data_IF_139275346872
#
_entry.id   IF_139275346872
#
_cell.length_a   1.000
_cell.length_b   1.000
_cell.length_c   1.000
_cell.angle_alpha   90.00
_cell.angle_beta   90.00
_cell.angle_gamma   90.00
#
_symmetry.space_group_name_H-M   'P 1'
#
loop_
_entity.id
_entity.type
_entity.pdbx_description
1 polymer ?
#
# COMPACT_ATOMS: atom_id res chain seq x y z
N UNK A 1 3.18 -12.64 58.48
CA UNK A 1 3.62 -13.71 57.42
C UNK A 1 3.08 -14.05 56.34
N UNK A 2 2.98 -13.93 55.33
CA UNK A 2 2.45 -13.97 54.05
C UNK A 2 3.53 -13.69 53.22
N UNK A 3 3.46 -14.97 51.84
CA UNK A 3 4.37 -15.26 51.04
C UNK A 3 4.75 -14.35 49.97
N UNK A 4 6.14 -13.86 50.14
CA UNK A 4 7.24 -13.62 48.42
C UNK A 4 7.29 -14.77 47.40
N UNK A 5 6.18 -14.77 46.48
CA UNK A 5 6.29 -15.83 45.43
C UNK A 5 7.62 -14.69 44.55
N UNK A 6 8.30 -15.65 44.95
CA UNK A 6 9.73 -15.56 44.08
C UNK A 6 9.46 -16.08 42.65
N UNK A 7 8.74 -15.33 41.69
CA UNK A 7 8.50 -15.56 40.26
C UNK A 7 10.03 -15.63 39.73
N UNK A 8 10.61 -16.67 39.33
CA UNK A 8 11.81 -17.18 38.29
C UNK A 8 12.28 -16.38 37.17
N UNK A 9 13.27 -16.23 37.02
CA UNK A 9 13.57 -15.07 35.88
C UNK A 9 13.87 -16.06 34.78
N UNK A 10 12.73 -15.83 33.73
CA UNK A 10 12.57 -16.12 32.25
C UNK A 10 13.86 -16.05 31.58
N UNK A 11 14.26 -17.10 31.04
CA UNK A 11 15.87 -17.48 30.23
C UNK A 11 15.70 -16.71 29.16
N UNK A 12 16.75 -16.06 28.57
CA UNK A 12 16.60 -15.05 27.52
C UNK A 12 16.62 -15.76 26.07
N UNK A 13 15.77 -15.70 24.98
CA UNK A 13 15.65 -16.08 24.18
C UNK A 13 16.86 -16.63 23.04
N UNK A 14 17.13 -17.39 22.76
CA UNK A 14 18.35 -18.08 22.30
C UNK A 14 18.13 -17.06 20.59
N UNK A 15 19.48 -16.75 20.45
CA UNK A 15 19.57 -16.05 19.30
C UNK A 15 19.97 -17.31 18.42
N UNK A 16 19.19 -17.15 17.45
CA UNK A 16 19.12 -17.84 16.15
C UNK A 16 21.06 -17.88 15.60
N UNK A 17 21.33 -18.99 15.77
CA UNK A 17 22.89 -18.30 14.88
C UNK A 17 23.08 -19.08 13.77
N UNK A 18 22.85 -17.95 12.61
CA UNK A 18 23.63 -17.92 11.37
C UNK A 18 24.20 -18.78 11.03
N UNK A 19 24.61 -20.47 10.75
CA UNK A 19 25.13 -21.18 9.83
C UNK A 19 25.04 -20.89 8.49
N UNK A 20 26.45 -20.26 7.93
CA UNK A 20 26.25 -20.03 6.70
C UNK A 20 27.14 -21.55 5.86
N UNK A 21 26.05 -21.84 4.93
CA UNK A 21 26.26 -22.72 3.80
C UNK A 21 25.63 -24.60 3.97
N UNK A 22 24.14 -24.32 4.04
CA UNK A 22 23.49 -25.56 3.18
C UNK A 22 22.20 -24.80 2.90
N UNK A 23 21.42 -25.06 1.84
CA UNK A 23 20.41 -24.67 1.52
C UNK A 23 19.25 -25.87 1.41
N UNK A 24 19.54 -26.60 2.14
CA UNK A 24 18.89 -27.51 2.52
C UNK A 24 17.98 -27.46 4.43
N UNK A 25 17.96 -25.61 4.56
CA UNK A 25 17.33 -25.53 5.80
C UNK A 25 16.00 -26.63 6.11
N UNK A 26 15.90 -27.74 6.96
CA UNK A 26 14.62 -28.50 7.07
C UNK A 26 13.79 -27.37 6.93
N UNK A 27 12.55 -27.37 6.42
CA UNK A 27 11.02 -27.13 5.89
C UNK A 27 10.18 -27.10 7.40
N UNK A 28 10.59 -28.08 8.64
CA UNK A 28 10.36 -28.31 9.46
C UNK A 28 9.65 -27.44 10.85
N UNK A 29 10.04 -26.01 11.06
CA UNK A 29 9.73 -25.10 11.78
C UNK A 29 8.98 -24.60 10.73
N UNK A 30 8.42 -23.94 9.86
CA UNK A 30 8.20 -22.95 9.07
C UNK A 30 6.59 -22.91 9.19
N UNK A 31 5.93 -22.05 10.33
CA UNK A 31 4.78 -21.77 10.84
C UNK A 31 4.03 -20.29 10.19
N UNK A 32 2.72 -19.64 10.62
CA UNK A 32 2.36 -18.49 10.74
C UNK A 32 2.81 -17.86 11.61
N UNK A 33 2.78 -16.40 12.27
CA UNK A 33 3.12 -15.70 12.58
C UNK A 33 2.28 -15.26 14.12
N UNK A 34 3.24 -15.40 15.24
CA UNK A 34 2.37 -15.29 16.51
C UNK A 34 2.49 -13.66 16.83
N UNK A 35 1.63 -13.45 16.77
CA UNK A 35 1.10 -11.89 17.25
C UNK A 35 1.58 -11.52 18.69
N UNK A 36 1.45 -12.01 19.61
CA UNK A 36 2.33 -12.42 21.21
C UNK A 36 3.76 -12.39 20.59
N UNK A 37 4.34 -12.49 19.53
CA UNK A 37 5.99 -12.53 19.46
C UNK A 37 6.17 -12.62 18.31
N UNK A 38 6.46 -10.88 17.67
CA UNK A 38 6.42 -10.68 16.32
C UNK A 38 7.76 -10.69 15.42
N UNK A 39 8.65 -11.74 16.18
CA UNK A 39 9.85 -11.76 15.63
C UNK A 39 9.28 -13.46 14.93
N UNK A 40 8.34 -14.18 15.39
CA UNK A 40 8.02 -15.27 14.73
C UNK A 40 7.51 -15.49 12.98
N UNK A 41 7.13 -14.29 13.13
CA UNK A 41 6.62 -13.45 11.44
C UNK A 41 7.81 -13.86 10.46
N UNK A 42 6.83 -14.78 9.48
CA UNK A 42 7.95 -14.71 8.62
C UNK A 42 8.85 -14.31 7.78
N UNK A 43 10.22 -13.94 7.61
CA UNK A 43 10.83 -12.90 7.09
C UNK A 43 11.33 -13.88 5.37
N UNK A 44 11.19 -12.52 4.36
CA UNK A 44 11.39 -12.86 3.34
C UNK A 44 12.78 -12.10 2.71
N UNK A 45 13.15 -11.44 3.90
CA UNK A 45 14.73 -10.35 3.98
C UNK A 45 15.94 -11.32 2.89
N UNK A 46 16.40 -12.42 2.78
CA UNK A 46 17.22 -13.04 1.90
C UNK A 46 16.58 -13.91 0.84
N UNK A 47 15.00 -14.34 0.96
CA UNK A 47 14.69 -14.75 -0.39
C UNK A 47 14.62 -14.13 -1.80
N UNK A 48 15.08 -15.33 -2.80
CA UNK A 48 14.51 -15.10 -3.96
C UNK A 48 13.25 -14.51 -4.43
N UNK A 49 12.71 -14.13 -5.61
CA UNK A 49 12.05 -13.16 -6.24
C UNK A 49 10.77 -14.38 -5.83
N UNK A 50 10.79 -15.51 -6.21
CA UNK A 50 10.23 -16.71 -6.34
C UNK A 50 9.13 -17.51 -4.99
N UNK A 51 10.17 -17.43 -3.96
CA UNK A 51 9.62 -17.45 -2.35
C UNK A 51 9.19 -16.17 -1.83
N UNK A 52 9.49 -14.86 -2.44
CA UNK A 52 8.47 -13.95 -1.67
C UNK A 52 7.16 -13.60 -2.46
N UNK A 53 7.50 -14.30 -3.89
CA UNK A 53 5.76 -14.39 -4.76
C UNK A 53 5.08 -15.38 -4.25
N UNK A 54 5.48 -16.02 -3.84
CA UNK A 54 4.95 -18.15 -3.26
C UNK A 54 4.32 -17.31 -2.07
N UNK A 55 4.88 -16.63 -1.33
CA UNK A 55 4.14 -15.92 0.67
C UNK A 55 3.33 -15.03 0.04
N UNK A 56 3.63 -14.36 -1.00
CA UNK A 56 2.37 -12.98 -0.98
C UNK A 56 1.04 -13.77 -2.12
N UNK A 57 1.34 -14.95 -2.30
CA UNK A 57 0.16 -15.84 -2.95
C UNK A 57 0.49 -15.22 -4.55
N UNK A 58 1.12 -15.14 -4.95
CA UNK A 58 1.12 -14.80 -6.54
C UNK A 58 1.99 -16.24 -7.59
N UNK A 59 1.27 -16.30 -8.54
CA UNK A 59 1.36 -17.71 -9.11
C UNK A 59 2.84 -17.19 -10.61
N UNK A 60 3.19 -16.32 -10.58
CA UNK A 60 4.40 -15.88 -11.46
C UNK A 60 5.09 -14.13 -10.59
N UNK A 61 6.23 -14.65 -10.81
CA UNK A 61 7.21 -13.59 -10.37
C UNK A 61 6.65 -12.02 -10.97
N UNK A 62 6.20 -12.46 -12.51
CA UNK A 62 5.85 -11.08 -13.16
C UNK A 62 4.93 -10.36 -12.34
N UNK A 63 3.69 -11.22 -11.64
CA UNK A 63 2.44 -10.93 -11.15
C UNK A 63 3.41 -9.84 -9.44
N UNK A 64 4.56 -10.43 -8.89
CA UNK A 64 5.16 -9.60 -7.71
C UNK A 64 5.86 -8.21 -8.36
N UNK A 65 6.70 -8.48 -9.67
CA UNK A 65 6.85 -7.25 -10.16
C UNK A 65 6.30 -6.21 -10.70
N UNK A 66 4.64 -6.06 -11.29
CA UNK A 66 3.99 -5.19 -11.42
C UNK A 66 2.98 -4.76 -10.28
N UNK A 67 3.05 -5.59 -9.63
CA UNK A 67 2.88 -4.92 -7.79
C UNK A 67 3.66 -4.31 -7.18
N UNK A 68 4.75 -4.51 -7.02
CA UNK A 68 5.83 -3.49 -6.76
C UNK A 68 5.85 -2.71 -7.37
N UNK A 69 5.29 -2.12 -8.94
CA UNK A 69 5.83 -0.81 -9.35
C UNK A 69 4.47 -0.28 -9.22
N UNK A 70 2.58 -0.91 -8.81
CA UNK A 70 1.98 -0.08 -8.94
C UNK A 70 1.95 0.96 -7.62
N UNK A 71 0.67 1.89 -7.52
CA UNK A 71 0.63 3.19 -7.30
C UNK A 71 0.77 3.29 -5.81
N UNK A 72 -0.08 1.70 -5.12
CA UNK A 72 0.06 1.62 -3.48
C UNK A 72 1.12 1.37 -3.00
N UNK A 73 2.52 1.20 -3.46
CA UNK A 73 4.09 0.58 -3.73
C UNK A 73 4.61 1.11 -3.67
N UNK A 74 4.78 2.50 -5.00
CA UNK A 74 4.69 3.65 -5.28
C UNK A 74 5.15 4.71 -3.64
N UNK A 75 3.80 5.00 -3.38
CA UNK A 75 3.51 5.72 -2.77
C UNK A 75 3.90 5.15 -1.30
N UNK A 76 3.48 4.01 -1.08
CA UNK A 76 4.80 3.56 0.21
C UNK A 76 6.06 3.42 0.48
N UNK A 77 6.68 3.25 -0.97
CA UNK A 77 8.16 3.27 -0.81
C UNK A 77 8.63 4.91 -0.88
N UNK A 78 7.87 5.86 -1.29
CA UNK A 78 7.71 7.06 -0.99
C UNK A 78 8.14 7.58 0.33
N UNK A 79 7.15 7.62 0.79
CA UNK A 79 6.68 7.43 2.25
C UNK A 79 7.98 7.07 3.43
N UNK A 80 8.58 5.59 3.13
CA UNK A 80 9.24 4.94 4.03
C UNK A 80 10.56 5.54 3.87
N UNK A 81 11.03 6.99 2.77
CA UNK A 81 12.13 7.24 2.46
C UNK A 81 12.95 8.00 3.91
N UNK A 82 12.30 8.69 4.80
CA UNK A 82 12.80 9.14 5.61
C UNK A 82 12.95 8.47 6.90
N UNK A 83 12.56 6.96 6.60
CA UNK A 83 13.36 5.95 7.39
C UNK A 83 13.71 4.95 7.69
N UNK A 84 14.02 4.82 5.80
CA UNK A 84 14.42 3.71 4.86
C UNK A 84 16.04 2.94 5.71
N UNK A 85 16.87 3.56 6.55
CA UNK A 85 17.98 2.57 6.61
C UNK A 85 17.48 1.81 8.13
N UNK A 86 16.70 2.40 8.76
CA UNK A 86 16.26 1.57 9.56
C UNK A 86 14.58 1.15 9.82
N UNK A 87 14.38 -0.04 8.91
CA UNK A 87 12.55 -0.28 9.35
C UNK A 87 12.78 -1.46 10.25
N UNK A 88 12.12 -1.13 11.92
CA UNK A 88 12.13 -2.25 12.71
C UNK A 88 10.52 -2.72 12.36
N UNK A 89 10.81 -4.31 11.70
CA UNK A 89 9.49 -5.00 11.58
C UNK A 89 8.48 -5.18 13.10
N UNK A 90 9.11 -5.49 13.61
CA UNK A 90 9.02 -6.09 15.34
C UNK A 90 8.19 -5.31 15.47
N UNK A 91 8.52 -4.06 16.35
CA UNK A 91 8.19 -2.87 16.67
C UNK A 91 7.03 -2.26 16.07
N UNK A 92 7.48 -2.00 14.95
CA UNK A 92 5.78 -1.60 14.31
C UNK A 92 4.39 -2.67 14.15
N UNK A 93 4.72 -4.22 14.29
CA UNK A 93 3.85 -4.90 14.22
C UNK A 93 3.23 -5.11 15.46
N UNK A 94 3.93 -4.77 16.73
CA UNK A 94 4.04 -4.60 17.90
C UNK A 94 2.67 -3.80 18.34
N UNK A 95 3.10 -2.62 17.37
CA UNK A 95 1.79 -1.01 17.42
C UNK A 95 1.09 -1.73 16.94
N UNK A 96 0.83 -1.86 15.62
CA UNK A 96 -0.42 -2.06 15.32
C UNK A 96 -1.43 -2.95 16.10
N UNK A 97 -0.57 -4.01 16.50
CA UNK A 97 -1.38 -4.95 17.42
C UNK A 97 -2.16 -4.04 18.74
N UNK A 98 -1.20 -3.65 19.13
CA UNK A 98 -1.72 -2.50 20.44
C UNK A 98 -2.70 -2.09 20.20
N UNK A 99 -3.16 -1.33 18.53
CA UNK A 99 -3.87 -0.14 17.73
C UNK A 99 -5.18 -0.54 18.04
N UNK A 100 -6.07 0.28 18.70
CA UNK A 100 -7.63 -0.30 18.75
C UNK A 100 -8.28 -0.22 17.11
N UNK A 101 -8.59 -1.65 16.83
CA UNK A 101 -9.07 -2.28 16.03
C UNK A 101 -9.77 -1.66 14.67
N UNK A 102 -11.17 -1.19 15.39
CA UNK A 102 -11.31 0.25 14.62
C UNK A 102 -10.97 1.08 13.50
N UNK A 103 -9.77 1.30 13.89
CA UNK A 103 -8.83 2.16 12.90
C UNK A 103 -8.69 1.38 11.78
N UNK A 104 -9.28 2.18 10.90
CA UNK A 104 -8.95 1.39 9.33
C UNK A 104 -7.93 2.48 8.62
N UNK A 105 -7.48 3.59 9.41
CA UNK A 105 -6.77 4.37 9.09
C UNK A 105 -5.77 4.52 10.38
N UNK A 106 -4.42 4.39 10.49
CA UNK A 106 -3.49 4.49 11.32
C UNK A 106 -3.15 5.84 12.18
N UNK A 107 -3.85 6.81 11.89
CA UNK A 107 -4.07 8.15 12.03
C UNK A 107 -4.87 8.50 13.10
N UNK A 108 -6.31 7.43 13.14
CA UNK A 108 -7.10 7.42 14.16
C UNK A 108 -6.63 7.21 15.40
N UNK A 109 -4.89 7.23 15.55
CA UNK A 109 -4.15 7.63 17.05
C UNK A 109 -3.89 8.58 17.10
N UNK A 110 -3.91 9.54 17.21
CA UNK A 110 -4.08 11.78 17.49
C UNK A 110 -2.11 11.44 17.75
N UNK A 111 -2.11 10.63 17.87
CA UNK A 111 -0.25 10.61 18.55
C UNK A 111 0.86 10.10 17.37
N UNK A 112 0.19 9.97 16.32
CA UNK A 112 1.16 8.80 15.69
C UNK A 112 1.43 9.74 14.10
N UNK A 113 2.38 10.68 13.93
CA UNK A 113 2.49 11.29 12.35
C UNK A 113 3.72 10.54 11.47
N UNK A 114 3.24 10.78 10.26
CA UNK A 114 4.53 10.86 9.25
C UNK A 114 5.72 11.82 9.52
N UNK A 115 6.68 11.54 8.83
CA UNK A 115 7.80 12.23 9.25
C UNK A 115 8.19 13.35 8.29
N UNK A 116 8.42 14.32 8.18
CA UNK A 116 8.43 15.55 7.29
C UNK A 116 10.47 15.56 6.70
N UNK A 117 11.22 15.23 7.90
CA UNK A 117 12.58 15.23 7.79
C UNK A 117 13.27 14.09 7.65
N UNK A 118 14.35 13.59 7.30
CA UNK A 118 15.56 13.21 7.36
C UNK A 118 15.17 12.28 8.94
N UNK A 119 15.18 10.82 9.18
CA UNK A 119 14.65 10.83 10.40
C UNK A 119 16.24 9.82 11.46
N UNK A 120 17.14 10.84 10.88
CA UNK A 120 18.48 10.98 11.85
C UNK A 120 18.03 11.50 12.98
N UNK A 121 18.69 11.19 14.23
CA UNK A 121 18.27 11.22 15.84
C UNK A 121 16.80 11.05 16.20
N UNK A 122 16.13 10.57 15.57
CA UNK A 122 14.83 9.86 15.94
C UNK A 122 14.76 8.91 16.74
N UNK A 123 14.40 8.43 17.58
CA UNK A 123 13.86 7.29 18.36
C UNK A 123 13.38 6.20 17.27
N UNK A 124 13.65 4.81 18.16
CA UNK A 124 13.22 3.94 17.28
C UNK A 124 11.86 3.97 17.57
N UNK A 125 11.38 3.85 18.67
CA UNK A 125 9.71 4.03 18.48
C UNK A 125 9.19 5.18 17.82
N UNK A 126 9.50 6.04 17.52
CA UNK A 126 8.58 7.37 16.32
C UNK A 126 9.15 6.75 14.54
N UNK A 127 10.16 6.42 14.62
CA UNK A 127 10.36 5.19 13.23
C UNK A 127 9.09 3.95 13.14
N UNK A 128 9.34 3.35 13.78
CA UNK A 128 7.92 2.02 13.87
C UNK A 128 6.92 2.63 13.86
N UNK A 129 6.06 3.85 14.70
CA UNK A 129 4.86 4.32 14.36
C UNK A 129 4.77 5.39 13.01
N UNK A 130 5.46 5.46 12.10
CA UNK A 130 5.61 5.62 10.93
C UNK A 130 5.33 4.68 10.27
N UNK A 131 6.59 3.54 10.70
CA UNK A 131 6.20 2.37 9.79
C UNK A 131 5.16 1.59 9.94
N UNK A 132 4.19 1.84 10.98
CA UNK A 132 3.08 1.08 10.98
C UNK A 132 2.30 1.66 10.17
N UNK A 133 1.88 3.29 10.27
CA UNK A 133 1.53 3.95 9.38
C UNK A 133 1.36 3.45 7.99
N UNK A 134 2.37 3.78 7.22
CA UNK A 134 2.62 3.26 6.22
C UNK A 134 2.38 1.54 5.90
N UNK A 135 2.39 0.85 6.88
CA UNK A 135 1.98 -0.25 6.46
C UNK A 135 0.39 -0.60 6.45
N UNK A 136 -0.51 -0.12 7.00
CA UNK A 136 -1.78 0.00 7.57
C UNK A 136 -2.32 0.64 6.10
N UNK A 137 -1.65 1.64 5.88
CA UNK A 137 -2.30 2.76 4.58
C UNK A 137 -1.57 1.93 3.57
N UNK A 138 -0.87 0.88 3.63
CA UNK A 138 -0.36 0.09 2.01
C UNK A 138 -1.06 -0.93 1.94
N UNK A 139 -1.43 -1.64 3.46
CA UNK A 139 -3.09 -2.35 3.01
C UNK A 139 -4.26 -1.85 2.51
N UNK A 140 -4.67 -0.92 3.16
CA UNK A 140 -5.86 -0.32 2.32
C UNK A 140 -6.16 0.36 1.14
N UNK A 141 -4.43 0.62 0.65
CA UNK A 141 -4.33 1.24 -0.63
C UNK A 141 -4.42 0.31 -1.96
N UNK A 142 -3.37 -1.10 -1.80
CA UNK A 142 -3.60 -2.20 -2.26
C UNK A 142 -5.28 -2.87 -2.15
N UNK A 143 -6.04 -2.72 -1.44
CA UNK A 143 -7.48 -2.97 -0.77
C UNK A 143 -8.05 -2.10 -2.27
N UNK A 144 -7.74 -0.86 -2.09
CA UNK A 144 -8.66 0.49 -3.25
C UNK A 144 -8.31 0.36 -4.13
N UNK A 145 -7.17 -0.57 -4.74
CA UNK A 145 -6.54 -0.65 -5.72
C UNK A 145 -7.15 -1.66 -6.46
N UNK A 146 -7.59 -3.11 -5.89
CA UNK A 146 -8.41 -3.37 -6.79
C UNK A 146 -10.14 -3.08 -6.90
N UNK A 147 -11.02 -2.40 -5.58
CA UNK A 147 -11.99 -2.25 -5.72
C UNK A 147 -12.48 -0.73 -7.22
N UNK A 148 -11.10 -0.06 -7.36
CA UNK A 148 -11.37 1.10 -8.45
C UNK A 148 -11.24 0.57 -9.96
N UNK A 149 -11.55 1.03 -10.59
CA UNK A 149 -11.71 0.96 -11.85
C UNK A 149 -10.02 0.56 -12.80
N UNK A 150 -10.03 0.79 -14.17
CA UNK A 150 -8.09 0.41 -14.74
C UNK A 150 -7.87 1.77 -14.51
N UNK A 151 -8.74 2.95 -15.65
CA UNK A 151 -8.53 4.51 -15.56
C UNK A 151 -8.62 5.11 -14.18
N UNK A 152 -9.08 4.73 -12.77
CA UNK A 152 -9.01 5.47 -11.70
C UNK A 152 -7.06 4.81 -11.39
N UNK A 153 -7.29 3.93 -11.66
CA UNK A 153 -6.08 2.72 -11.06
C UNK A 153 -4.59 3.77 -11.78
N UNK A 154 -4.45 3.85 -12.87
CA UNK A 154 -3.85 4.51 -14.00
C UNK A 154 -3.58 5.92 -14.12
N UNK A 155 -4.80 6.81 -13.30
CA UNK A 155 -4.58 8.24 -13.08
C UNK A 155 -3.79 8.10 -11.58
N UNK A 156 -3.91 6.88 -10.94
CA UNK A 156 -3.36 7.09 -9.43
C UNK A 156 -1.91 6.99 -9.69
N UNK A 157 -1.61 5.75 -10.60
CA UNK A 157 -0.13 5.74 -10.97
C UNK A 157 0.52 7.03 -11.26
N UNK A 158 0.13 7.02 -12.57
CA UNK A 158 0.65 8.43 -12.85
C UNK A 158 1.24 9.52 -11.49
N UNK A 159 -0.13 9.64 -10.92
CA UNK A 159 0.45 10.61 -9.80
C UNK A 159 1.21 10.34 -8.67
N UNK A 160 1.18 9.20 -8.50
CA UNK A 160 2.43 8.51 -7.64
C UNK A 160 3.60 7.75 -8.18
N UNK A 161 4.03 7.85 -9.31
CA UNK A 161 5.13 7.61 -10.22
C UNK A 161 5.40 9.31 -9.69
N UNK A 162 5.15 10.15 -10.00
CA UNK A 162 5.33 12.12 -10.54
C UNK A 162 6.30 11.94 -8.74
N UNK A 163 5.67 11.97 -7.90
CA UNK A 163 6.08 11.39 -6.39
C UNK A 163 7.43 10.81 -5.90
N UNK A 164 6.89 9.67 -6.84
CA UNK A 164 8.60 8.76 -6.52
C UNK A 164 9.58 9.41 -7.30
N UNK A 165 9.35 9.99 -8.51
CA UNK A 165 10.55 10.45 -8.98
C UNK A 165 10.97 11.64 -7.97
N UNK A 166 10.19 12.39 -7.45
CA UNK A 166 11.06 13.39 -6.63
C UNK A 166 11.63 12.78 -5.50
N UNK A 167 11.09 12.15 -5.05
CA UNK A 167 12.34 11.55 -3.94
C UNK A 167 13.61 10.21 -4.16
N UNK A 168 12.99 9.84 -5.49
CA UNK A 168 13.96 8.79 -6.06
C UNK A 168 14.66 9.41 -7.92
N UNK A 169 15.09 10.58 -8.48
CA UNK A 169 15.48 10.88 -9.16
C UNK A 169 16.00 10.42 -10.26
N UNK A 170 16.69 9.42 -9.58
CA UNK A 170 17.83 8.47 -10.51
C UNK A 170 16.87 7.32 -10.83
N UNK A 171 15.82 6.94 -10.36
CA UNK A 171 15.52 5.55 -10.78
C UNK A 171 14.07 6.01 -11.84
N UNK A 172 13.97 5.25 -13.09
CA UNK A 172 12.43 5.60 -13.73
C UNK A 172 11.43 4.80 -13.09
N UNK A 173 10.19 5.53 -13.06
CA UNK A 173 9.12 4.45 -12.81
C UNK A 173 8.39 4.66 -14.29
N UNK A 174 7.88 3.46 -14.68
CA UNK A 174 7.12 3.10 -15.83
C UNK A 174 5.81 3.99 -15.71
N UNK A 175 5.55 4.81 -16.85
CA UNK A 175 4.59 5.86 -16.79
C UNK A 175 2.81 4.81 -16.60
N UNK A 176 3.04 4.26 -17.32
CA UNK A 176 1.71 2.93 -17.42
C UNK A 176 2.36 1.54 -17.28
N UNK A 177 1.41 0.93 -16.24
CA UNK A 177 0.89 -0.55 -16.23
C UNK A 177 -0.19 -0.84 -16.52
N UNK A 178 -0.38 -2.22 -17.22
CA UNK A 178 -1.51 -3.12 -17.42
C UNK A 178 -2.28 -3.26 -15.87
N UNK A 179 -3.35 -2.60 -15.92
CA UNK A 179 -4.62 -3.03 -14.65
C UNK A 179 -5.90 -4.11 -15.47
N UNK A 180 -6.03 -5.25 -14.69
CA UNK A 180 -6.06 -4.80 -13.25
C UNK A 180 -4.38 -5.39 -12.92
N UNK A 181 -3.98 -5.03 -12.03
CA UNK A 181 -2.39 -5.59 -11.08
C UNK A 181 -3.56 -6.56 -10.07
N UNK A 182 -2.72 -7.65 -9.98
CA UNK A 182 -2.85 -9.12 -8.86
C UNK A 182 -2.62 -8.11 -7.32
N UNK A 183 -3.46 -8.37 -6.76
CA UNK A 183 -3.64 -7.94 -5.39
C UNK A 183 -2.52 -9.10 -4.48
N UNK A 184 -1.58 -8.96 -3.92
CA UNK A 184 -1.20 -9.99 -2.60
C UNK A 184 -2.00 -10.60 -2.53
N UNK A 185 -2.06 -11.30 -1.47
CA UNK A 185 -3.04 -12.10 -0.20
C UNK A 185 -2.77 -11.99 1.02
N UNK A 186 -3.95 -10.75 1.16
CA UNK A 186 -3.65 -10.04 2.22
C UNK A 186 -4.83 -10.42 3.16
N UNK A 187 -5.27 -11.65 2.85
CA UNK A 187 -6.39 -11.95 3.93
C UNK A 187 -5.57 -13.23 4.38
N UNK A 188 -5.82 -13.27 6.05
CA UNK A 188 -5.58 -14.75 6.79
C UNK A 188 -5.95 -15.96 6.02
N UNK A 189 -4.59 -16.79 6.22
CA UNK A 189 -5.08 -17.71 5.66
C UNK A 189 -5.31 -18.72 6.68
N UNK A 190 -5.91 -19.91 6.94
CA UNK A 190 -6.25 -20.83 8.29
C UNK A 190 -5.16 -20.81 8.99
N UNK A 191 -5.32 -20.07 10.17
CA UNK A 191 -3.91 -20.40 11.27
C UNK A 191 -3.25 -19.33 11.60
N UNK A 192 -3.57 -18.72 11.00
CA UNK A 192 -2.66 -17.10 10.47
C UNK A 192 -3.63 -15.70 11.52
N UNK A 193 -2.74 -15.27 12.06
CA UNK A 193 -3.29 -13.80 12.98
C UNK A 193 -3.10 -12.57 11.99
N UNK A 194 -4.24 -11.40 12.29
CA UNK A 194 -4.34 -10.57 11.17
C UNK A 194 -3.25 -9.60 10.76
N UNK A 195 -2.06 -9.57 11.95
CA UNK A 195 -1.10 -9.43 11.51
C UNK A 195 -0.27 -10.45 10.79
N UNK A 196 -0.38 -10.86 10.01
CA UNK A 196 0.29 -11.88 8.91
C UNK A 196 -0.47 -10.86 7.77
N UNK A 197 -1.33 -9.88 7.34
CA UNK A 197 -1.48 -8.91 6.66
C UNK A 197 -0.51 -7.59 6.11
N UNK A 198 0.24 -7.64 7.49
CA UNK A 198 0.79 -6.09 7.72
C UNK A 198 2.17 -6.70 7.12
N UNK A 199 2.62 -8.29 7.46
CA UNK A 199 3.72 -8.41 7.62
C UNK A 199 4.25 -9.05 5.95
N UNK A 200 3.15 -9.27 5.10
CA UNK A 200 2.75 -9.45 3.78
C UNK A 200 3.21 -8.21 3.57
N UNK A 201 2.71 -7.21 3.96
CA UNK A 201 2.86 -5.83 3.17
C UNK A 201 4.03 -5.08 3.42
N UNK A 202 4.91 -5.59 4.49
CA UNK A 202 6.13 -5.04 4.65
C UNK A 202 7.13 -6.30 4.33
N UNK A 203 6.97 -7.24 4.10
CA UNK A 203 7.79 -8.29 2.74
C UNK A 203 8.06 -7.60 1.48
N UNK A 204 6.51 -6.98 0.70
CA UNK A 204 6.57 -6.68 -0.36
C UNK A 204 7.32 -4.99 -0.37
N UNK A 205 7.26 -3.98 0.97
CA UNK A 205 8.14 -2.95 0.76
C UNK A 205 9.23 -3.02 0.96
N UNK A 206 10.00 -4.34 2.06
CA UNK A 206 10.99 -4.83 1.87
C UNK A 206 11.90 -5.00 0.29
N UNK A 207 10.86 -5.59 -0.17
CA UNK A 207 11.36 -6.43 -1.70
C UNK A 207 11.07 -5.25 -2.58
N UNK A 208 10.51 -4.03 -2.65
CA UNK A 208 10.60 -2.78 -3.52
C UNK A 208 12.37 -1.76 -2.91
N UNK A 209 12.09 -1.57 -1.50
CA UNK A 209 13.49 -1.76 -0.89
C UNK A 209 15.00 -1.94 -1.17
N UNK A 210 14.69 -3.18 -1.09
CA UNK A 210 16.18 -3.92 -1.46
C UNK A 210 16.17 -4.19 -3.51
N UNK A 211 15.85 -4.12 -3.97
CA UNK A 211 15.92 -3.80 -5.54
C UNK A 211 16.18 -2.19 -5.74
N UNK A 212 15.35 -1.41 -4.98
CA UNK A 212 16.37 0.15 -5.32
C UNK A 212 17.34 0.38 -4.74
N UNK A 213 18.06 -0.43 -3.78
CA UNK A 213 19.73 -0.51 -3.45
C UNK A 213 20.19 -1.05 -4.62
N UNK A 214 19.75 -1.58 -5.92
CA UNK A 214 20.78 -2.18 -6.54
C UNK A 214 20.16 -1.85 -7.98
N UNK A 215 21.28 -1.86 -9.20
CA UNK A 215 20.94 -1.83 -10.26
C UNK A 215 20.02 -2.83 -11.17
N UNK A 216 19.24 -3.88 -10.20
CA UNK A 216 18.14 -4.76 -10.37
C UNK A 216 16.78 -3.95 -11.18
N UNK A 217 16.41 -2.71 -10.24
CA UNK A 217 15.49 -2.12 -10.40
C UNK A 217 15.51 -1.22 -11.63
N UNK A 218 16.64 -0.65 -11.82
CA UNK A 218 16.61 0.09 -13.43
C UNK A 218 17.06 -0.94 -14.46
N UNK A 219 17.47 -1.98 -14.62
CA UNK A 219 17.48 -3.08 -15.36
C UNK A 219 16.22 -3.80 -15.56
N UNK A 220 15.51 -3.42 -14.66
CA UNK A 220 14.02 -4.41 -14.50
C UNK A 220 12.92 -3.75 -15.00
N UNK A 221 13.17 -2.45 -14.85
CA UNK A 221 11.92 -1.31 -14.65
C UNK A 221 12.50 -0.63 -16.18
N UNK A 222 13.10 0.27 -16.21
CA UNK A 222 13.85 0.43 -17.70
C UNK A 222 13.32 -0.24 -18.99
N UNK A 223 13.13 -1.28 -18.93
CA UNK A 223 12.34 -1.99 -20.08
C UNK A 223 11.25 -3.12 -19.43
N UNK A 224 10.70 -3.43 -20.43
CA UNK A 224 9.65 -4.33 -20.25
C UNK A 224 9.81 -5.83 -19.53
N UNK A 225 11.13 -5.76 -19.50
CA UNK A 225 11.26 -7.27 -18.37
C UNK A 225 10.59 -7.76 -17.25
N UNK A 226 10.13 -6.63 -16.56
CA UNK A 226 9.25 -6.98 -15.57
C UNK A 226 8.00 -7.14 -15.64
N UNK A 227 7.71 -7.81 -17.08
CA UNK A 227 6.49 -8.38 -17.15
C UNK A 227 6.89 -10.06 -18.09
N UNK A 228 8.06 -10.01 -17.87
CA UNK A 228 8.50 -11.54 -17.66
C UNK A 228 9.30 -11.90 -16.73
N UNK A 229 9.00 -13.17 -16.16
CA UNK A 229 8.88 -14.36 -14.71
C UNK A 229 8.50 -15.53 -14.98
N UNK A 230 8.80 -15.89 -13.71
CA UNK A 230 9.20 -17.77 -13.21
C UNK A 230 7.32 -18.16 -12.67
N UNK A 231 7.31 -19.19 -12.71
CA UNK A 231 6.01 -19.57 -12.56
C UNK A 231 6.43 -19.62 -11.00
N UNK A 232 5.67 -19.97 -10.22
CA UNK A 232 5.87 -20.25 -8.99
C UNK A 232 5.02 -21.45 -7.91
N UNK A 233 6.17 -22.30 -7.96
CA UNK A 233 5.66 -23.74 -7.61
C UNK A 233 5.38 -23.91 -6.06
N UNK A 234 4.31 -24.73 -6.18
CA UNK A 234 3.80 -25.36 -4.78
C UNK A 234 5.48 -25.14 -3.41
N UNK A 235 6.46 -25.78 -3.78
CA UNK A 235 7.56 -25.19 -2.83
C UNK A 235 8.30 -24.11 -2.53
N UNK A 236 8.03 -22.96 -3.29
CA UNK A 236 8.13 -21.56 -2.69
C UNK A 236 7.17 -21.01 -2.21
N UNK A 237 5.82 -21.86 -1.50
CA UNK A 237 4.99 -21.13 -0.50
C UNK A 237 5.47 -21.65 0.75
N UNK A 238 5.14 -20.72 1.98
CA UNK A 238 5.54 -21.68 3.03
C UNK A 238 4.76 -22.74 3.37
N UNK A 239 5.12 -23.51 3.78
CA UNK A 239 4.67 -24.57 4.38
C UNK A 239 3.26 -25.37 4.98
N UNK A 240 3.01 -23.55 5.86
CA UNK A 240 1.28 -23.97 6.35
C UNK A 240 0.64 -23.30 5.23
N UNK A 241 1.06 -22.59 4.20
CA UNK A 241 0.58 -21.86 2.75
C UNK A 241 0.28 -23.20 1.38
N UNK A 242 1.03 -23.67 2.02
CA UNK A 242 0.68 -24.76 0.35
C UNK A 242 -0.78 -25.47 1.08
N UNK A 243 -1.26 -25.87 -0.35
CA UNK A 243 -2.31 -26.68 -0.28
C UNK A 243 -1.84 -28.03 0.16
N UNK A 244 -2.65 -28.41 1.54
CA UNK A 244 -2.61 -29.49 2.01
C UNK A 244 -3.02 -30.67 0.82
N UNK A 245 -2.52 -31.54 0.58
CA UNK A 245 -2.27 -32.25 -0.98
C UNK A 245 -3.06 -33.35 0.13
N UNK A 246 -4.38 -33.87 -1.35
CA UNK A 246 -5.36 -34.90 -0.71
C UNK A 246 -3.96 -36.24 -1.24
N UNK A 247 -2.65 -36.11 -1.12
CA UNK A 247 -2.12 -37.41 -1.34
C UNK A 247 -1.10 -38.21 -0.15
N UNK A 248 -1.47 -38.11 0.87
CA UNK A 248 -1.27 -39.17 1.56
C UNK A 248 -2.19 -40.37 1.37
N UNK A 249 -1.62 -41.17 0.03
CA UNK A 249 -1.81 -42.35 0.02
C UNK A 249 -1.84 -43.28 1.55
N UNK A 250 -2.67 -43.68 2.26
CA UNK A 250 -3.04 -44.37 3.66
C UNK A 250 -1.89 -45.17 3.85
N UNK A 251 -0.89 -45.03 4.36
CA UNK A 251 -0.13 -45.98 4.42
C UNK A 251 -0.93 -47.51 5.09
N UNK A 252 -1.65 -48.04 4.68
CA UNK A 252 -2.16 -49.23 5.13
C UNK A 252 -0.62 -50.26 5.60
N UNK A 253 -0.75 -49.60 6.90
CA UNK A 253 -0.10 -51.02 7.56
C UNK A 253 -0.40 -52.58 7.43
N UNK A 254 0.79 -53.29 6.96
CA UNK A 254 0.18 -54.58 6.81
C UNK A 254 -0.43 -54.94 8.22
N UNK A 255 -1.69 -55.42 8.49
CA UNK A 255 -2.31 -55.87 9.29
C UNK A 255 -1.70 -57.47 9.27
N UNK A 256 -0.80 -57.75 10.13
CA UNK A 256 -0.44 -58.99 10.04
C UNK A 256 -2.42 -59.89 10.86
N UNK A 257 -2.52 -61.52 10.04
CA UNK A 257 -3.76 -61.19 10.07
C UNK A 257 -3.74 -62.77 11.13
N UNK A 258 -5.07 -62.60 11.14
CA UNK A 258 -5.72 -64.33 12.52
C UNK A 258 -6.90 -64.25 11.95
N UNK A 259 -7.08 -65.42 10.97
CA UNK A 259 -8.55 -66.35 10.43
C UNK A 259 -9.87 -66.09 10.85
N UNK A 260 -10.86 -65.83 9.78
CA UNK A 260 -11.64 -66.83 10.29
C UNK A 260 -12.68 -66.49 8.88
N UNK A 261 -13.23 -67.16 7.81
CA UNK A 261 -14.78 -66.86 7.02
C UNK A 261 -16.00 -67.99 7.43
N UNK A 262 -16.86 -67.27 6.58
CA UNK A 262 -17.65 -66.71 6.23
C UNK A 262 -19.17 -66.73 6.48
N UNK A 263 -19.88 -65.68 7.08
CA UNK A 263 -21.63 -65.85 6.49
C UNK A 263 -21.78 -64.69 5.22
N UNK A 264 -22.12 -64.84 4.15
CA UNK A 264 -23.22 -64.92 3.46
C UNK A 264 -24.14 -63.51 4.24
N UNK A 265 -24.56 -62.55 3.48
CA UNK A 265 -25.79 -61.89 2.73
C UNK A 265 -25.82 -60.84 2.07
N UNK A 266 -26.50 -61.20 0.71
CA UNK A 266 -26.75 -60.44 -0.85
C UNK A 266 -28.33 -59.74 0.34
N UNK A 267 -29.55 -59.09 -0.87
CA UNK A 267 -28.84 -57.84 -1.18
C UNK A 267 -29.54 -56.61 -0.73
N UNK A 268 -29.60 -55.24 -1.37
CA UNK A 268 -29.87 -54.72 -2.71
C UNK A 268 -29.77 -53.31 -2.78
N UNK A 269 -29.43 -52.87 -3.49
CA UNK A 269 -30.09 -51.58 -4.61
C UNK A 269 -30.44 -50.70 -3.97
N UNK A 270 -30.30 -48.93 -4.47
CA UNK A 270 -30.86 -48.19 -5.42
C UNK A 270 -29.62 -47.24 -5.27
N UNK A 271 -29.42 -46.18 -6.29
CA UNK A 271 -29.47 -45.74 -6.54
C UNK A 271 -28.93 -45.21 -8.27
N UNK A 272 -29.88 -44.41 -8.96
CA UNK A 272 -30.03 -43.20 -10.14
C UNK A 272 -28.56 -42.91 -10.90
N UNK A 273 -28.45 -43.07 -11.77
CA UNK A 273 -27.84 -42.69 -12.93
C UNK A 273 -28.46 -40.85 -13.42
N UNK A 274 -27.81 -40.19 -13.12
CA UNK A 274 -27.82 -38.79 -14.11
C UNK A 274 -26.51 -38.24 -14.57
N UNK A 275 -26.09 -38.68 -15.91
CA UNK A 275 -25.74 -38.44 -17.14
C UNK A 275 -25.79 -36.56 -17.35
N UNK A 276 -24.97 -35.68 -17.01
CA UNK A 276 -25.66 -34.13 -18.04
C UNK A 276 -25.55 -34.13 -19.27
N UNK A 277 -26.29 -33.86 -19.48
CA UNK A 277 -26.39 -32.96 -21.23
C UNK A 277 -25.52 -32.23 -21.27
N UNK A 278 -24.42 -31.97 -22.69
CA UNK A 278 -23.65 -31.15 -23.14
C UNK A 278 -24.15 -30.55 -24.33
N UNK A 279 -24.23 -29.41 -24.61
CA UNK A 279 -24.59 -28.82 -25.74
C UNK A 279 -23.41 -28.32 -26.46
N UNK A 280 -23.08 -28.61 -27.56
CA UNK A 280 -21.63 -28.85 -28.81
C UNK A 280 -21.55 -27.21 -29.14
N UNK A 281 -20.82 -26.72 -28.47
CA UNK A 281 -20.01 -25.44 -29.58
C UNK A 281 -20.45 -25.48 -31.05
N UNK A 282 -20.45 -24.03 -31.12
CA UNK A 282 -20.69 -23.58 -32.50
C UNK A 282 -19.88 -22.41 -32.59
N UNK A 283 -18.92 -23.00 -33.62
CA UNK A 283 -17.37 -22.20 -33.92
C UNK A 283 -17.94 -20.82 -35.09
N UNK A 284 -17.56 -19.54 -34.60
CA UNK A 284 -17.55 -18.50 -35.26
C UNK A 284 -16.50 -17.85 -35.71
N UNK A 285 -16.02 -17.68 -36.58
CA UNK A 285 -14.89 -17.38 -37.82
C UNK A 285 -14.40 -15.88 -37.46
N UNK A 286 -13.05 -15.70 -36.66
CA UNK A 286 -12.45 -14.53 -37.05
C UNK A 286 -12.33 -14.28 -38.74
N UNK A 287 -12.07 -12.97 -39.38
CA UNK A 287 -12.18 -12.57 -40.57
C UNK A 287 -10.05 -12.07 -40.19
N UNK A 288 -9.32 -12.81 -40.90
CA UNK A 288 -8.02 -12.69 -41.40
C UNK A 288 -7.69 -11.11 -42.21
N UNK A 289 -6.94 -10.33 -41.27
CA UNK A 289 -6.50 -9.58 -42.23
C UNK A 289 -4.77 -9.61 -42.49
N UNK A 290 -4.73 -9.63 -43.73
CA UNK A 290 -3.10 -9.61 -44.33
C UNK A 290 -2.71 -8.30 -43.92
N UNK A 291 -1.47 -7.49 -43.39
CA UNK A 291 -0.13 -7.23 -44.04
C UNK A 291 1.02 -7.75 -44.52
N UNK A 292 1.29 -7.13 -45.81
CA UNK A 292 1.90 -7.57 -46.69
C UNK A 292 3.88 -7.28 -45.68
N UNK A 293 4.54 -8.61 -45.92
CA UNK A 293 5.58 -8.22 -46.14
C UNK A 293 6.65 -6.96 -47.26
N UNK A 294 7.28 -6.35 -46.41
CA UNK A 294 7.99 -5.30 -47.04
C UNK A 294 9.30 -5.86 -46.65
N UNK A 295 9.71 -6.48 -47.86
CA UNK A 295 11.64 -6.38 -47.39
C UNK A 295 12.36 -5.19 -47.34
N UNK A 296 13.17 -4.42 -46.67
CA UNK A 296 14.12 -3.71 -46.79
C UNK A 296 15.12 -3.88 -46.37
N UNK A 297 16.37 -4.48 -47.19
CA UNK A 297 18.24 -4.54 -46.91
C UNK A 297 18.56 -3.99 -45.59
N UNK A 298 19.13 -4.71 -45.92
CA UNK A 298 20.37 -4.40 -44.12
C UNK A 298 21.49 -3.92 -45.36
N UNK A 299 22.30 -2.86 -44.79
CA UNK A 299 24.14 -2.68 -44.86
C UNK A 299 24.79 -3.30 -43.81
N UNK A 300 25.39 -4.25 -43.95
CA UNK A 300 27.05 -4.55 -43.27
C UNK A 300 28.01 -3.48 -42.77
N UNK A 301 28.33 -3.88 -41.67
CA UNK A 301 29.52 -2.87 -40.77
C UNK A 301 30.82 -2.59 -41.69
N UNK A 302 31.19 -1.28 -41.74
CA UNK A 302 32.25 -0.64 -42.47
C UNK A 302 33.06 -0.32 -41.01
N UNK A 303 34.32 -0.56 -40.93
CA UNK A 303 35.13 -0.83 -39.52
C UNK A 303 35.60 0.58 -39.51
N UNK A 304 35.45 1.33 -38.24
CA UNK A 304 35.51 2.23 -37.73
C UNK A 304 36.67 2.24 -37.12
N UNK A 305 37.56 2.95 -37.22
CA UNK A 305 39.49 2.63 -36.72
C UNK A 305 39.09 3.33 -34.92
N UNK A 306 39.22 3.31 -34.60
CA UNK A 306 39.78 3.91 -33.06
C UNK A 306 40.73 5.09 -33.43
N UNK A 307 40.99 6.57 -33.10
CA UNK A 307 41.65 7.26 -32.76
C UNK A 307 41.48 8.21 -31.52
N UNK A 308 42.64 7.47 -30.68
CA UNK A 308 42.44 8.37 -29.47
C UNK A 308 42.90 10.14 -29.59
N UNK A 309 41.90 10.79 -28.34
CA UNK A 309 42.15 12.03 -28.62
C UNK A 309 42.86 12.44 -27.38
N UNK A 310 43.95 12.96 -27.25
CA UNK A 310 45.08 14.24 -26.45
C UNK A 310 44.54 14.68 -25.53
N UNK A 311 44.79 14.47 -24.22
CA UNK A 311 44.25 15.02 -22.87
C UNK A 311 45.18 16.55 -23.05
N UNK A 312 44.56 17.53 -23.45
CA UNK A 312 44.73 19.29 -22.91
C UNK A 312 43.69 19.97 -22.85
N UNK A 313 43.07 20.55 -21.77
CA UNK A 313 42.31 21.40 -21.96
C UNK A 313 42.43 22.34 -20.80
N UNK A 314 43.44 23.67 -20.81
CA UNK A 314 43.57 24.46 -19.72
C UNK A 314 42.33 25.43 -19.78
N UNK A 315 41.54 25.71 -18.83
CA UNK A 315 40.63 26.23 -18.18
C UNK A 315 41.51 28.09 -18.50
N UNK A 316 40.55 28.50 -19.64
CA UNK A 316 41.07 29.84 -19.89
C UNK A 316 39.39 30.96 -18.74
N UNK A 317 39.46 30.99 -17.86
CA UNK A 317 38.36 32.18 -17.05
C UNK A 317 38.51 33.54 -17.95
N UNK A 318 37.61 33.71 -18.70
CA UNK A 318 37.11 35.19 -19.20
C UNK A 318 35.97 34.75 -19.46
N UNK A 319 35.14 35.96 -19.53
CA UNK A 319 33.67 36.78 -20.21
C UNK A 319 32.81 36.24 -19.51
N UNK A 320 32.42 36.37 -18.01
CA UNK A 320 30.87 36.03 -17.98
C UNK A 320 29.83 37.59 -18.25
N UNK A 321 29.07 37.19 -19.47
CA UNK A 321 28.06 37.98 -20.07
C UNK A 321 27.03 38.55 -19.39
N UNK A 322 26.60 39.12 -19.04
CA UNK A 322 25.50 39.62 -18.06
C UNK A 322 24.34 39.55 -19.05
N UNK A 323 23.68 38.24 -18.31
CA UNK A 323 22.51 38.21 -18.93
C UNK A 323 21.63 38.99 -18.21
N UNK A 324 21.12 39.81 -19.09
CA UNK A 324 19.72 40.92 -18.11
C UNK A 324 18.87 40.07 -17.57
N UNK A 325 18.68 39.54 -16.12
CA UNK A 325 17.27 38.80 -16.16
C UNK A 325 16.29 40.01 -16.36
N UNK A 326 15.24 40.09 -17.40
CA UNK A 326 13.99 40.55 -17.37
C UNK A 326 13.48 39.98 -16.10
N UNK A 327 12.57 40.50 -15.06
CA UNK A 327 12.13 40.01 -14.16
C UNK A 327 11.20 39.46 -14.85
N UNK A 328 10.58 38.04 -14.88
CA UNK A 328 9.90 37.38 -15.27
C UNK A 328 8.18 37.85 -14.43
N UNK A 329 7.65 38.79 -15.42
CA UNK A 329 6.02 39.33 -14.78
C UNK A 329 5.72 37.81 -14.60
N UNK A 330 5.33 37.36 -13.16
CA UNK A 330 4.73 36.36 -12.52
C UNK A 330 3.14 36.80 -12.85
N UNK A 331 2.49 36.16 -13.91
CA UNK A 331 1.21 36.26 -13.88
C UNK A 331 0.36 36.51 -12.49
N UNK A 332 -0.75 37.53 -12.85
CA UNK A 332 -1.12 37.58 -11.26
C UNK A 332 -1.82 36.57 -10.89
N UNK A 333 -1.87 35.91 -9.29
CA UNK A 333 -2.49 34.83 -8.79
C UNK A 333 -4.19 34.50 -9.22
N UNK A 334 -4.57 33.25 -10.48
CA UNK A 334 -5.64 33.13 -9.99
C UNK A 334 -6.53 33.13 -9.34
N UNK A 335 -7.83 33.63 -9.11
CA UNK A 335 -8.40 33.42 -8.02
C UNK A 335 -9.26 32.33 -7.77
N UNK A 336 -9.19 31.75 -6.92
CA UNK A 336 -9.87 30.51 -6.60
C UNK A 336 -10.41 30.29 -5.62
N UNK A 337 -11.77 29.38 -5.97
CA UNK A 337 -12.86 29.12 -4.78
C UNK A 337 -12.74 27.80 -4.22
N UNK A 338 -12.65 27.84 -2.78
CA UNK A 338 -12.06 26.80 -1.64
C UNK A 338 -13.97 26.33 -1.42
N UNK A 339 -14.28 25.05 -1.48
CA UNK A 339 -15.93 24.99 -1.01
C UNK A 339 -14.87 24.08 0.01
N UNK A 340 -16.31 23.52 1.16
CA UNK A 340 -16.16 22.51 2.05
C UNK A 340 -17.57 22.18 1.84
N UNK A 341 -17.59 20.40 2.09
CA UNK A 341 -18.26 19.63 2.25
C UNK A 341 -19.12 19.11 3.26
N UNK A 342 -19.63 19.03 4.56
CA UNK A 342 -19.83 17.93 5.48
C UNK A 342 -20.28 16.79 4.95
N UNK A 343 -19.74 15.28 4.77
CA UNK A 343 -20.06 14.45 4.24
C UNK A 343 -20.21 13.18 5.23
N UNK A 344 -21.77 12.66 5.42
CA UNK A 344 -22.04 12.27 6.24
C UNK A 344 -21.49 10.65 5.66
N UNK A 345 -21.34 10.63 4.78
CA UNK A 345 -20.68 8.83 3.63
C UNK A 345 -19.21 8.56 4.31
N UNK A 346 -18.20 9.67 4.14
CA UNK A 346 -16.94 9.37 4.28
C UNK A 346 -16.50 8.47 5.35
N UNK A 347 -17.30 8.38 6.28
CA UNK A 347 -16.49 7.43 7.56
C UNK A 347 -18.20 6.49 7.78
N UNK A 348 -18.11 5.80 7.43
CA UNK A 348 -19.68 4.76 7.13
C UNK A 348 -19.06 3.69 8.50
N UNK A 349 -18.53 3.66 9.19
CA UNK A 349 -18.33 2.79 10.10
C UNK A 349 -18.27 3.29 11.72
N UNK A 350 -18.33 4.69 11.53
CA UNK A 350 -18.45 5.64 13.02
C UNK A 350 -20.09 5.68 13.25
N UNK A 351 -20.68 5.06 14.30
CA UNK A 351 -21.93 5.38 14.81
C UNK A 351 -22.31 6.38 14.84
N UNK A 352 -23.53 6.65 14.14
CA UNK A 352 -24.19 7.59 13.58
C UNK A 352 -25.43 8.46 14.85
N UNK A 353 -25.72 7.00 15.44
CA UNK A 353 -26.35 7.70 16.60
C UNK A 353 -25.86 8.52 17.88
N UNK A 354 -24.33 9.15 17.55
CA UNK A 354 -23.60 9.53 18.58
C UNK A 354 -23.54 10.87 18.03
N UNK A 355 -23.11 11.30 16.99
CA UNK A 355 -23.29 12.58 15.87
C UNK A 355 -24.92 13.00 16.23
N UNK A 356 -26.06 11.92 15.54
CA UNK A 356 -27.14 12.26 15.17
C UNK A 356 -27.74 13.61 17.20
N UNK A 357 -27.13 12.47 18.04
CA UNK A 357 -27.86 12.45 19.45
C UNK A 357 -26.92 14.36 19.56
N UNK A 358 -25.35 14.15 19.38
CA UNK A 358 -25.24 15.77 19.44
C UNK A 358 -25.48 16.83 19.00
N UNK A 359 -26.04 16.72 17.96
CA UNK A 359 -26.60 17.37 16.98
C UNK A 359 -28.43 17.98 17.36
N UNK A 360 -28.86 16.81 18.23
CA UNK A 360 -30.18 17.08 18.59
C UNK A 360 -29.89 17.80 19.84
N UNK A 361 -29.11 17.69 20.33
CA UNK A 361 -28.54 18.59 21.81
C UNK A 361 -28.33 19.33 21.26
N UNK A 362 -27.73 19.81 20.97
CA UNK A 362 -27.21 21.44 20.01
C UNK A 362 -28.40 22.31 19.91
N UNK A 363 -29.41 21.80 18.77
CA UNK A 363 -30.52 22.23 18.16
C UNK A 363 -31.57 22.50 19.87
N UNK A 364 -31.58 21.52 20.55
CA UNK A 364 -32.55 21.92 22.04
C UNK A 364 -31.97 23.14 22.72
N UNK A 365 -30.75 22.98 22.90
CA UNK A 365 -29.71 24.13 23.02
C UNK A 365 -29.65 25.44 22.28
N UNK A 366 -30.47 25.69 21.26
CA UNK A 366 -30.79 26.86 20.04
C UNK A 366 -29.48 27.02 19.75
N UNK A 367 -28.46 25.99 19.30
CA UNK A 367 -27.28 26.36 18.31
C UNK A 367 -28.05 25.98 16.92
N UNK A 368 -27.13 27.05 15.98
CA UNK A 368 -27.73 26.93 14.75
C UNK A 368 -26.45 25.64 14.01
N UNK A 369 -27.40 25.46 13.03
CA UNK A 369 -26.92 24.40 12.09
C UNK A 369 -25.89 24.41 11.07
N UNK A 370 -25.11 24.71 10.88
CA UNK A 370 -24.01 25.03 9.71
C UNK A 370 -24.69 24.08 8.36
N UNK A 371 -24.56 24.55 7.25
CA UNK A 371 -24.49 24.04 6.18
C UNK A 371 -23.82 23.19 5.80
N UNK A 372 -24.39 22.70 4.96
CA UNK A 372 -23.76 21.28 4.97
C UNK A 372 -22.40 21.66 3.52
N UNK A 373 -22.77 22.60 2.89
CA UNK A 373 -21.57 22.97 1.41
C UNK A 373 -21.68 24.51 1.90
N UNK A 374 -20.06 25.12 2.01
CA UNK A 374 -19.94 26.28 2.20
C UNK A 374 -18.59 26.46 1.72
N UNK A 375 -18.70 27.76 1.58
CA UNK A 375 -17.38 28.18 0.79
C UNK A 375 -16.08 28.43 2.11
N UNK A 376 -14.88 28.57 2.12
CA UNK A 376 -13.98 28.49 2.94
C UNK A 376 -13.60 30.19 3.00
N UNK A 377 -13.93 29.92 4.17
CA UNK A 377 -13.86 32.05 4.57
C UNK A 377 -12.23 32.13 4.14
N UNK A 378 -11.44 31.92 4.49
CA UNK A 378 -9.78 32.06 4.26
C UNK A 378 -9.23 31.07 2.75
N UNK A 379 -8.53 31.37 2.96
CA UNK A 379 -7.59 30.74 0.93
C UNK A 379 -6.79 29.51 2.02
N UNK A 380 -7.31 28.25 1.54
CA UNK A 380 -6.18 27.32 2.56
C UNK A 380 -4.62 27.32 2.28
N UNK A 381 -4.45 28.37 0.73
CA UNK A 381 -2.69 28.34 0.71
C UNK A 381 -2.12 29.53 1.73
N UNK A 382 -2.87 30.41 1.86
CA UNK A 382 -2.60 31.13 3.13
C UNK A 382 -1.82 30.21 4.51
N UNK A 383 -2.43 29.42 4.31
CA UNK A 383 -2.18 28.86 5.98
C UNK A 383 -1.01 28.03 5.73
N UNK A 384 0.02 28.42 6.48
CA UNK A 384 1.36 27.63 6.80
C UNK A 384 1.18 26.63 7.63
N UNK A 385 0.34 26.33 8.26
CA UNK A 385 0.14 25.08 9.14
C UNK A 385 -0.88 24.58 8.58
N UNK A 386 -1.12 22.79 9.09
CA UNK A 386 -2.07 22.54 8.81
C UNK A 386 -3.30 22.41 9.68
N UNK A 387 -3.07 22.99 11.38
CA UNK A 387 -3.58 22.90 12.20
C UNK A 387 -4.51 24.36 12.14
N UNK A 388 -3.42 25.05 11.81
CA UNK A 388 -4.99 26.28 11.18
C UNK A 388 -5.99 26.27 10.17
N UNK A 389 -5.74 25.51 9.73
CA UNK A 389 -7.13 24.80 8.43
C UNK A 389 -8.00 23.96 8.94
N UNK A 390 -7.36 22.92 10.22
CA UNK A 390 -8.19 22.59 11.06
C UNK A 390 -9.09 22.88 11.94
N UNK A 391 -8.40 24.04 12.56
CA UNK A 391 -9.21 25.40 13.29
C UNK A 391 -10.34 26.56 12.89
N UNK A 392 -9.86 26.57 11.32
CA UNK A 392 -10.03 26.80 10.39
C UNK A 392 -11.72 26.54 10.06
N UNK A 393 -12.05 24.85 9.67
CA UNK A 393 -13.01 23.91 9.63
C UNK A 393 -13.60 24.25 10.80
N UNK A 394 -13.24 23.85 12.08
CA UNK A 394 -13.61 23.44 13.41
C UNK A 394 -14.48 25.16 13.56
N UNK A 395 -14.08 26.40 13.28
CA UNK A 395 -14.38 27.56 13.87
C UNK A 395 -16.19 28.01 12.74
N UNK A 396 -15.82 27.31 11.45
CA UNK A 396 -16.67 27.79 10.36
C UNK A 396 -17.99 26.81 10.34
N UNK A 397 -17.76 25.63 10.89
CA UNK A 397 -18.87 24.54 11.28
C UNK A 397 -19.34 24.17 12.88
N UNK A 398 -18.85 25.41 13.81
CA UNK A 398 -19.44 25.58 14.94
C UNK A 398 -19.17 24.20 16.03
N UNK A 399 -18.02 23.68 16.03
CA UNK A 399 -17.99 22.11 16.12
C UNK A 399 -18.25 22.18 17.28
N UNK A 400 -17.51 23.12 18.27
CA UNK A 400 -17.48 23.15 19.82
C UNK A 400 -19.03 23.70 20.11
N UNK A 401 -19.92 24.32 19.74
CA UNK A 401 -21.43 24.70 20.12
C UNK A 401 -22.34 23.27 19.67
N UNK A 402 -21.58 22.68 18.94
CA UNK A 402 -22.35 21.60 18.23
C UNK A 402 -21.70 19.74 18.92
N UNK A 403 -21.23 19.90 19.92
CA UNK A 403 -20.43 19.20 20.37
C UNK A 403 -20.11 18.14 19.68
N UNK A 404 -19.33 18.43 18.74
CA UNK A 404 -18.90 17.31 17.48
C UNK A 404 -17.52 17.82 17.86
N UNK A 405 -16.16 16.88 16.93
CA UNK A 405 -14.87 17.13 16.27
C UNK A 405 -14.67 16.44 14.79
N UNK A 406 -13.66 17.44 14.31
CA UNK A 406 -13.05 16.66 12.94
C UNK A 406 -12.86 15.36 13.37
N UNK A 407 -13.54 14.16 12.42
CA UNK A 407 -13.08 13.27 11.81
C UNK A 407 -12.30 13.06 10.66
N UNK A 408 -12.80 12.57 9.78
CA UNK A 408 -11.95 12.25 8.56
C UNK A 408 -12.17 13.57 7.67
N UNK A 409 -11.28 14.01 6.75
CA UNK A 409 -11.10 15.06 5.81
C UNK A 409 -10.23 14.40 4.34
N UNK A 410 -11.06 14.62 3.31
CA UNK A 410 -10.28 14.59 2.18
C UNK A 410 -10.85 15.73 1.73
N UNK A 411 -9.30 16.17 0.28
CA UNK A 411 -9.67 16.81 -0.51
C UNK A 411 -9.92 15.94 -1.87
N UNK A 412 -10.79 16.66 -2.64
CA UNK A 412 -11.52 16.17 -4.01
C UNK A 412 -10.98 17.94 -4.72
N UNK A 413 -10.17 17.36 -6.14
CA UNK A 413 -9.98 18.61 -7.03
C UNK A 413 -9.70 18.04 -8.26
N UNK A 414 -10.00 18.40 -9.74
CA UNK A 414 -9.49 18.30 -10.74
C UNK A 414 -7.97 18.75 -10.89
N UNK A 415 -7.53 18.15 -11.79
CA UNK A 415 -6.42 17.66 -12.21
C UNK A 415 -6.17 18.46 -13.49
N UNK A 416 -5.42 19.04 -14.53
CA UNK A 416 -5.07 18.82 -15.99
C UNK A 416 -3.91 18.48 -16.38
N UNK A 417 -3.07 18.40 -15.35
CA UNK A 417 -1.76 17.87 -15.94
C UNK A 417 -1.12 16.78 -16.74
N UNK A 418 -2.44 16.27 -16.85
CA UNK A 418 -2.16 15.06 -17.93
C UNK A 418 -3.03 14.76 -19.36
N UNK A 419 -3.70 16.05 -19.33
CA UNK A 419 -4.15 16.82 -20.67
C UNK A 419 -5.45 16.24 -20.60
N UNK A 420 -6.36 15.43 -19.83
CA UNK A 420 -7.64 15.54 -19.36
C UNK A 420 -7.77 15.76 -18.19
N UNK A 421 -8.76 16.27 -18.00
CA UNK A 421 -9.37 16.98 -16.64
C UNK A 421 -9.59 16.00 -15.51
N UNK A 422 -8.92 15.59 -14.73
CA UNK A 422 -9.15 13.98 -13.54
C UNK A 422 -9.77 14.56 -12.20
N UNK A 423 -10.36 13.87 -11.52
CA UNK A 423 -11.11 13.97 -10.19
C UNK A 423 -9.95 12.97 -9.39
N UNK A 424 -9.27 13.75 -8.68
CA UNK A 424 -8.01 13.68 -7.48
C UNK A 424 -8.74 13.58 -6.15
N UNK A 425 -8.49 12.35 -5.41
CA UNK A 425 -9.07 12.36 -4.00
C UNK A 425 -7.84 11.71 -3.49
N UNK A 426 -7.14 13.09 -2.02
CA UNK A 426 -6.11 13.48 -1.52
C UNK A 426 -6.95 12.99 0.07
N UNK A 427 -6.80 11.82 0.72
CA UNK A 427 -6.74 12.12 2.49
C UNK A 427 -5.83 12.49 2.82
N UNK A 428 -6.56 13.60 3.82
CA UNK A 428 -5.18 15.09 4.26
C UNK A 428 -4.86 14.36 5.36
N UNK A 429 -5.44 13.66 6.09
CA UNK A 429 -4.47 12.67 6.90
C UNK A 429 -3.53 11.89 6.66
N UNK A 430 -3.96 11.39 5.19
CA UNK A 430 -2.74 10.31 4.93
C UNK A 430 -1.19 11.11 4.59
N UNK A 431 -1.53 12.50 4.09
CA UNK A 431 -0.50 13.36 3.28
C UNK A 431 0.23 14.47 3.95
N UNK A 432 1.41 15.25 3.56
CA UNK A 432 1.61 16.01 4.14
C UNK A 432 1.40 17.20 3.89
N UNK A 433 1.16 18.55 4.96
CA UNK A 433 0.15 19.67 4.68
C UNK A 433 0.98 19.90 2.96
N UNK A 434 2.10 19.49 2.99
CA UNK A 434 2.87 20.58 2.31
C UNK A 434 2.98 19.86 0.70
N UNK A 435 2.38 18.78 0.59
CA UNK A 435 1.72 18.13 -1.14
C UNK A 435 0.65 18.30 -1.18
N UNK A 436 -0.46 18.76 0.07
CA UNK A 436 -1.83 19.49 -0.14
C UNK A 436 -1.64 21.01 -0.75
N UNK A 437 -0.39 22.12 0.01
CA UNK A 437 -0.66 22.96 -0.14
C UNK A 437 -0.06 22.89 -1.75
N UNK A 438 1.24 22.31 -2.57
CA UNK A 438 1.75 21.77 -4.09
C UNK A 438 0.17 21.69 -4.95
N UNK A 439 -0.30 20.95 -4.59
CA UNK A 439 -1.67 20.46 -4.77
C UNK A 439 -2.65 21.92 -5.12
N UNK A 440 -2.67 22.45 -4.14
CA UNK A 440 -3.54 23.94 -4.21
C UNK A 440 -2.72 24.98 -4.82
N UNK A 441 -1.58 25.03 -4.99
CA UNK A 441 -1.11 25.98 -5.39
C UNK A 441 -0.55 25.76 -7.17
N UNK A 442 -0.65 24.46 -7.31
CA UNK A 442 -0.47 24.20 -9.10
C UNK A 442 -1.93 24.67 -9.92
N UNK A 443 -0.79 25.23 -10.93
CA UNK A 443 -2.01 26.17 -11.83
C UNK A 443 -3.14 25.09 -12.69
N UNK A 444 -2.83 23.85 -12.58
CA UNK A 444 -3.58 22.80 -13.82
C UNK A 444 -4.85 22.11 -12.82
N UNK A 445 -4.63 22.35 -11.30
CA UNK A 445 -5.76 21.82 -10.78
C UNK A 445 -7.03 23.03 -10.26
N UNK A 446 -7.84 22.56 -10.59
CA UNK A 446 -9.13 23.35 -10.19
C UNK A 446 -10.24 22.71 -9.35
N UNK A 447 -11.90 23.40 -9.35
CA UNK A 447 -12.77 22.56 -8.46
C UNK A 447 -11.98 22.48 -7.09
N UNK A 448 -11.66 22.65 -6.25
CA UNK A 448 -11.21 22.31 -4.64
C UNK A 448 -12.48 22.07 -3.84
N UNK A 449 -12.96 20.45 -3.50
CA UNK A 449 -13.89 20.58 -2.33
C UNK A 449 -13.33 20.04 -1.40
N UNK A 450 -13.17 20.11 -0.23
CA UNK A 450 -12.73 19.51 0.78
C UNK A 450 -14.26 18.99 2.21
N UNK A 451 -14.01 17.63 1.66
CA UNK A 451 -15.06 16.57 2.10
C UNK A 451 -14.93 15.91 3.88
N UNK A 452 -15.69 16.69 4.26
CA UNK A 452 -15.47 16.16 5.89
C UNK A 452 -16.63 15.79 6.71
N UNK A 453 -15.70 14.68 7.43
CA UNK A 453 -16.45 13.95 8.45
C UNK A 453 -16.31 14.52 9.95
N UNK A 454 -17.79 14.22 10.60
CA UNK A 454 -17.39 14.29 12.15
C UNK A 454 -17.77 13.62 12.63
N UNK A 455 -17.18 13.35 13.71
CA UNK A 455 -17.63 12.39 15.42
C UNK A 455 -18.60 13.55 16.65
N UNK A 456 -19.12 12.73 17.10
CA UNK A 456 -19.72 13.44 18.70
C UNK A 456 -18.51 13.32 19.57
N UNK A 457 -18.34 14.31 20.57
CA UNK A 457 -17.70 14.12 21.97
C UNK A 457 -18.66 13.41 22.89
N UNK A 458 -17.93 12.42 23.22
CA UNK A 458 -18.32 11.98 24.44
C UNK A 458 -18.69 12.99 25.52
N UNK A 459 -19.82 13.11 26.04
CA UNK A 459 -19.90 14.62 27.15
C UNK A 459 -19.86 13.11 27.94
N UNK A 460 -19.00 12.87 29.18
CA UNK A 460 -18.72 12.21 30.40
C UNK A 460 -19.89 12.03 31.62
N UNK A 461 -20.85 12.90 31.22
CA UNK A 461 -21.96 13.49 32.08
C UNK A 461 -23.20 13.18 32.27
N UNK A 462 -23.31 11.57 30.62
CA UNK A 462 -24.59 11.52 30.13
C UNK A 462 -24.62 9.90 30.89
N UNK A 463 -23.84 9.05 31.83
CA UNK A 463 -23.78 8.01 32.70
C UNK A 463 -24.09 8.04 34.23
N UNK A 464 -24.75 9.34 34.48
CA UNK A 464 -25.25 9.57 35.98
C UNK A 464 -26.51 9.64 36.20
#
# INVERSE_FOLDING_TARGET
>A
MDEHSLSSPQAPPAKRIRLDGDDTLADEDEGPGDAARSETFFDCNNMGDKKTAGYLGFSNTSELHVCAISWPLLRATAAIYPIMHKLNKELALGLIRDAPRSATSAIVLKNWSLLDSDGKGLSNIRKAEHLAIVLINLKSDLARMVAASDDTNQLQHAHDCQKFRTVYPSHLCPPQISYPVKSPLLAPSDGEDFLESYNRCFSLLRHMRNILKSSVYDTRYNTDKFKSGHHVDEKYKPAWMRAQGSDKPRTTQPQHGLDSPPQSRRPSAVDETHKPWMPTRELSKSPTSHYAFGSASQPSPAAVKEREPPVNYQFGLSAIQSIEFHPSYEPPPISRSFAILWDHTIEPDYPKPGLKRAMNRAKAAGAHLPSEFQKLKKDPRDMDRETLFYEQIRAQFECRALGIDLGKLLLQYNSSTFGESILVTQNLEDEAWSDTQAALADSDNDKFVFRVGFFALDNDDDDN
#
